data_IF_307515978769
#
_entry.id   IF_307515978769
#
_cell.length_a   1.000
_cell.length_b   1.000
_cell.length_c   1.000
_cell.angle_alpha   90.00
_cell.angle_beta   90.00
_cell.angle_gamma   90.00
#
_symmetry.space_group_name_H-M   'P 1'
#
loop_
_entity.id
_entity.type
_entity.pdbx_description
1 polymer ?
#
# COMPACT_ATOMS: atom_id res chain seq x y z
N UNK A 1 22.37 1.50 27.84
CA UNK A 1 20.93 1.30 27.93
C UNK A 1 19.86 2.66 27.83
N UNK A 2 19.34 2.73 26.55
CA UNK A 2 18.25 4.38 26.08
C UNK A 2 17.00 3.89 27.14
N UNK A 3 17.34 5.11 28.20
CA UNK A 3 16.03 5.10 29.07
C UNK A 3 15.23 6.32 28.36
N UNK A 4 13.91 6.14 27.60
CA UNK A 4 13.21 7.53 27.52
C UNK A 4 12.44 7.47 28.50
N UNK A 5 12.31 8.93 29.71
CA UNK A 5 11.85 8.87 30.50
C UNK A 5 10.28 9.58 30.19
N UNK A 6 9.34 9.06 30.52
CA UNK A 6 7.96 9.32 30.01
C UNK A 6 7.56 10.53 30.67
N UNK A 7 7.17 11.74 29.75
CA UNK A 7 6.64 12.61 30.33
C UNK A 7 5.16 12.71 29.94
N UNK A 8 4.19 12.04 30.93
CA UNK A 8 3.10 12.84 30.74
C UNK A 8 1.75 12.31 31.87
N UNK A 9 0.44 11.86 31.75
CA UNK A 9 -0.44 10.90 32.39
C UNK A 9 -1.06 9.90 31.96
N UNK A 10 -0.80 10.06 30.60
CA UNK A 10 -1.76 8.85 29.56
C UNK A 10 -0.78 8.30 28.85
N UNK A 11 -0.81 6.92 28.29
CA UNK A 11 0.06 6.56 27.24
C UNK A 11 0.35 6.69 26.01
N UNK A 12 1.81 6.54 25.47
CA UNK A 12 1.67 7.42 24.17
C UNK A 12 1.58 6.16 22.88
N UNK A 13 0.84 5.28 23.62
CA UNK A 13 0.59 4.09 22.61
C UNK A 13 -0.70 3.51 22.75
N UNK A 14 -1.37 3.19 22.21
CA UNK A 14 -3.03 2.63 22.35
C UNK A 14 -2.53 1.51 21.35
N UNK A 15 -3.42 0.32 22.20
CA UNK A 15 -3.63 -0.82 21.05
C UNK A 15 -4.98 -0.73 20.87
N UNK A 16 -5.88 0.34 20.79
CA UNK A 16 -7.16 0.64 20.69
C UNK A 16 -7.66 0.75 18.99
N UNK A 17 -8.06 0.03 18.11
CA UNK A 17 -8.32 0.16 16.43
C UNK A 17 -9.40 1.31 16.86
N UNK A 18 -9.04 1.57 15.70
CA UNK A 18 -10.34 2.88 14.83
C UNK A 18 -11.18 1.64 14.00
N UNK A 19 -12.32 1.73 13.97
CA UNK A 19 -13.52 1.04 13.87
C UNK A 19 -14.39 1.65 12.73
N UNK A 20 -14.64 1.26 11.46
CA UNK A 20 -15.66 1.61 10.61
C UNK A 20 -16.66 1.08 10.30
N UNK A 21 -17.87 0.89 9.96
CA UNK A 21 -18.76 0.20 9.54
C UNK A 21 -19.35 0.81 8.40
N UNK A 22 -18.97 0.10 6.63
CA UNK A 22 -19.90 0.44 5.77
C UNK A 22 -20.37 -0.61 5.11
N UNK A 23 -22.23 0.02 4.74
CA UNK A 23 -23.11 -1.12 4.36
C UNK A 23 -22.61 -0.70 2.56
N UNK A 24 -22.28 -2.24 1.78
CA UNK A 24 -21.97 -2.54 0.37
C UNK A 24 -23.24 -1.72 0.17
N UNK A 25 -23.00 -1.22 -1.39
CA UNK A 25 -24.08 -0.24 -2.41
C UNK A 25 -23.79 -1.07 -3.73
N UNK A 26 -24.65 -1.26 -4.42
CA UNK A 26 -24.36 -1.46 -6.17
C UNK A 26 -23.41 -1.07 -6.79
N UNK A 27 -23.32 0.40 -6.31
CA UNK A 27 -21.63 1.28 -7.00
C UNK A 27 -20.84 0.87 -6.37
N UNK A 28 -20.54 0.23 -4.84
CA UNK A 28 -19.08 -0.22 -4.60
C UNK A 28 -18.47 -1.17 -5.37
N UNK A 29 -17.51 -1.01 -6.33
CA UNK A 29 -16.46 -2.20 -7.16
C UNK A 29 -15.60 -2.99 -6.65
N UNK A 30 -14.83 -2.43 -5.69
CA UNK A 30 -14.04 -3.42 -5.02
C UNK A 30 -13.38 -2.66 -3.48
N UNK A 31 -12.47 -3.07 -2.95
CA UNK A 31 -11.70 -2.50 -1.58
C UNK A 31 -10.37 -2.56 -2.14
N UNK A 32 -9.51 -1.67 -1.77
CA UNK A 32 -7.98 -1.76 -1.74
C UNK A 32 -7.95 -2.07 -0.05
N UNK A 33 -6.83 -2.74 0.46
CA UNK A 33 -6.45 -3.11 1.38
C UNK A 33 -4.61 -2.92 1.06
N UNK A 34 -4.11 -1.95 1.62
CA UNK A 34 -2.68 -2.37 1.37
C UNK A 34 -1.92 -1.55 2.86
N UNK A 35 -0.85 -1.73 3.11
CA UNK A 35 0.39 -1.33 3.59
C UNK A 35 0.46 0.26 3.16
N UNK A 36 1.15 1.26 4.04
CA UNK A 36 1.56 2.22 3.57
C UNK A 36 3.26 2.49 2.47
N UNK A 37 3.60 1.41 2.37
CA UNK A 37 4.78 1.06 1.53
C UNK A 37 3.67 1.45 0.26
N UNK A 38 2.59 0.63 -0.06
CA UNK A 38 1.81 1.38 -1.99
C UNK A 38 2.41 2.81 -1.94
N UNK A 39 1.29 3.58 -0.88
CA UNK A 39 1.12 4.86 -0.82
C UNK A 39 2.70 5.77 -0.72
N UNK A 40 3.77 5.09 -0.81
CA UNK A 40 5.34 5.83 -0.91
C UNK A 40 4.82 6.50 -2.39
N UNK A 41 4.72 5.15 -3.35
CA UNK A 41 4.85 5.65 -4.60
C UNK A 41 3.25 5.61 -5.59
N UNK A 42 2.20 5.75 -5.03
CA UNK A 42 1.05 5.95 -5.85
C UNK A 42 0.27 6.72 -4.65
N UNK A 43 -0.53 7.15 -5.62
CA UNK A 43 -2.01 8.17 -5.12
C UNK A 43 -2.78 7.14 -4.58
N UNK A 44 -3.93 6.95 -4.19
CA UNK A 44 -5.68 6.96 -4.22
C UNK A 44 -5.71 6.77 -5.35
N UNK A 45 -5.95 7.71 -6.23
CA UNK A 45 -6.55 8.33 -7.31
C UNK A 45 -6.14 7.18 -8.10
N UNK A 46 -4.43 6.92 -8.53
CA UNK A 46 -3.90 6.53 -8.92
C UNK A 46 -3.96 4.52 -9.15
N UNK A 47 -4.21 4.31 -7.44
CA UNK A 47 -4.41 2.74 -7.02
C UNK A 47 -5.81 2.76 -8.08
N UNK A 48 -6.70 3.37 -7.67
CA UNK A 48 -8.34 2.63 -8.48
C UNK A 48 -8.29 3.01 -9.81
N UNK A 49 -7.10 4.24 -10.53
CA UNK A 49 -7.17 3.54 -11.97
C UNK A 49 -6.68 2.67 -12.48
N UNK A 50 -5.75 2.61 -11.74
CA UNK A 50 -4.44 0.93 -12.33
C UNK A 50 -5.92 -0.22 -12.23
N UNK A 51 -6.05 -0.12 -10.89
CA UNK A 51 -6.85 -1.59 -11.06
C UNK A 51 -8.58 -1.35 -11.70
N UNK A 52 -9.00 -0.42 -12.13
CA UNK A 52 -10.23 -0.22 -12.84
C UNK A 52 -9.59 -1.03 -14.29
N UNK A 53 -8.35 0.07 -15.14
CA UNK A 53 -7.63 -0.20 -16.40
C UNK A 53 -7.45 -1.30 -16.68
N UNK A 54 -7.24 -2.76 -15.51
CA UNK A 54 -6.63 -3.30 -15.43
C UNK A 54 -7.51 -4.58 -15.41
N UNK A 55 -8.89 -4.32 -14.62
CA UNK A 55 -9.73 -5.55 -14.52
C UNK A 55 -10.47 -5.41 -16.04
N UNK A 56 -10.47 -4.19 -16.52
CA UNK A 56 -10.89 -4.17 -18.22
C UNK A 56 -10.46 -4.84 -19.45
N UNK A 57 -9.22 -4.52 -18.75
CA UNK A 57 -8.21 -5.56 -20.31
C UNK A 57 -7.72 -6.54 -19.81
N UNK A 58 -7.73 -7.15 -18.60
CA UNK A 58 -7.32 -8.81 -18.19
C UNK A 58 -8.52 -8.85 -17.25
N UNK A 59 -9.64 -9.17 -17.48
CA UNK A 59 -10.73 -9.87 -15.90
C UNK A 59 -10.47 -11.28 -15.36
N UNK A 60 -9.83 -12.01 -15.79
CA UNK A 60 -9.09 -13.11 -15.18
C UNK A 60 -8.04 -12.64 -14.74
N UNK A 61 -7.14 -11.63 -14.33
CA UNK A 61 -5.81 -11.58 -14.54
C UNK A 61 -6.16 -11.35 -12.64
N UNK A 62 -4.68 -10.78 -12.09
CA UNK A 62 -4.62 -10.06 -10.02
C UNK A 62 -4.35 -9.20 -10.38
N UNK A 63 -5.39 -8.25 -10.40
CA UNK A 63 -5.09 -6.32 -10.09
C UNK A 63 -3.98 -6.18 -8.76
N UNK A 64 -4.42 -7.18 -7.83
CA UNK A 64 -3.15 -6.83 -6.67
C UNK A 64 -1.52 -7.13 -6.90
N UNK A 65 -1.39 -8.08 -8.04
CA UNK A 65 -0.09 -8.50 -8.80
C UNK A 65 0.53 -6.98 -9.48
N UNK A 66 -0.78 -6.77 -10.19
CA UNK A 66 -0.49 -5.43 -11.30
C UNK A 66 -0.21 -4.63 -10.39
N UNK A 67 -0.80 -3.97 -9.26
CA UNK A 67 0.00 -3.23 -8.65
C UNK A 67 0.95 -3.05 -7.66
N UNK A 68 1.40 -4.23 -7.27
CA UNK A 68 2.58 -4.67 -6.69
C UNK A 68 3.53 -4.04 -8.06
N UNK A 69 3.56 -4.72 -9.13
CA UNK A 69 5.00 -5.08 -10.39
C UNK A 69 4.89 -3.22 -10.80
N UNK A 70 3.84 -2.38 -10.87
CA UNK A 70 3.93 -0.60 -11.13
C UNK A 70 4.50 -0.08 -10.02
N UNK A 71 4.15 -0.26 -8.52
CA UNK A 71 4.93 0.16 -7.21
C UNK A 71 6.19 -0.48 -7.40
N UNK A 72 6.92 -1.30 -7.48
CA UNK A 72 8.20 -1.97 -7.60
C UNK A 72 8.76 -1.17 -9.24
N UNK A 73 8.39 -0.84 -9.61
CA UNK A 73 9.02 -0.29 -11.24
C UNK A 73 9.44 1.16 -10.64
N UNK A 74 8.34 2.12 -10.53
CA UNK A 74 8.10 3.11 -9.43
C UNK A 74 9.73 3.33 -8.73
N UNK A 75 9.54 2.26 -7.66
CA UNK A 75 10.72 2.32 -6.59
C UNK A 75 11.90 1.91 -7.65
N UNK A 76 12.08 0.97 -8.61
CA UNK A 76 13.49 0.85 -8.66
C UNK A 76 13.30 2.25 -9.75
N UNK A 77 12.93 2.72 -10.34
CA UNK A 77 12.82 4.12 -11.44
C UNK A 77 13.67 5.32 -10.61
N UNK A 78 12.80 5.56 -8.86
CA UNK A 78 12.78 6.73 -7.66
C UNK A 78 14.67 6.00 -7.35
N UNK A 79 14.70 4.89 -7.21
CA UNK A 79 16.13 4.52 -6.59
C UNK A 79 17.09 4.30 -7.66
N UNK A 80 17.05 4.75 -8.77
CA UNK A 80 17.97 4.58 -9.65
C UNK A 80 18.55 3.49 -10.38
N UNK A 81 17.88 2.26 -10.22
CA UNK A 81 18.24 0.82 -10.19
C UNK A 81 17.48 0.52 -11.26
N UNK A 82 17.95 -0.91 -12.03
CA UNK A 82 17.39 -1.64 -12.66
C UNK A 82 15.81 -2.40 -11.55
N UNK A 83 14.90 -3.13 -12.63
CA UNK A 83 13.77 -4.07 -11.34
C UNK A 83 14.29 -4.95 -10.47
N UNK A 84 15.15 -5.95 -11.15
CA UNK A 84 16.00 -7.07 -11.31
C UNK A 84 16.94 -6.63 -10.00
N UNK A 85 18.00 -5.54 -9.60
CA UNK A 85 18.45 -5.45 -8.67
C UNK A 85 17.79 -4.66 -7.74
N UNK A 86 16.75 -4.30 -7.80
CA UNK A 86 15.70 -3.44 -6.67
C UNK A 86 15.11 -4.81 -6.31
N UNK A 87 14.75 -6.51 -6.51
CA UNK A 87 14.68 -7.31 -6.01
C UNK A 87 15.46 -8.40 -5.21
N UNK A 88 16.64 -8.31 -5.71
CA UNK A 88 18.10 -8.23 -5.19
C UNK A 88 18.38 -7.91 -3.94
N UNK A 89 17.73 -6.99 -3.61
CA UNK A 89 18.21 -6.31 -2.24
C UNK A 89 17.78 -7.26 -1.07
N UNK A 90 18.69 -7.74 -0.04
CA UNK A 90 18.28 -8.26 0.94
C UNK A 90 17.20 -7.77 2.02
N UNK A 91 16.10 -8.83 2.26
CA UNK A 91 15.07 -8.03 3.02
C UNK A 91 15.73 -8.21 4.65
N UNK A 92 15.68 -6.79 5.02
CA UNK A 92 16.62 -6.31 6.48
C UNK A 92 16.13 -7.42 7.70
#
# INVERSE_FOLDING_TARGET
>A
MFRNEYIGQTPYISCIPSLRHHRLCPKDHFLVLSSDGLYQYLSNEEVVSHVEDFMEKCPDGDPAQHLIEELLFRAAKKAVMDFHELLDIPQG
#
